data_IF_866735027710
#
_entry.id   IF_866735027710
#
_cell.length_a   1.000
_cell.length_b   1.000
_cell.length_c   1.000
_cell.angle_alpha   90.00
_cell.angle_beta   90.00
_cell.angle_gamma   90.00
#
_symmetry.space_group_name_H-M   'P 1'
#
loop_
_entity.id
_entity.type
_entity.pdbx_description
1 polymer ?
#
# COMPACT_ATOMS: atom_id res chain seq x y z
N UNK A 1 36.73 21.71 2.82
CA UNK A 1 35.72 22.56 2.56
C UNK A 1 34.25 21.57 2.50
N UNK A 2 33.19 21.70 2.76
CA UNK A 2 31.82 21.10 2.69
C UNK A 2 31.03 21.65 1.61
N UNK A 3 30.92 21.06 0.69
CA UNK A 3 30.28 21.44 -0.65
C UNK A 3 28.53 22.05 -0.58
N UNK A 4 28.50 22.86 -0.33
CA UNK A 4 27.24 23.22 -0.38
C UNK A 4 26.60 22.77 -1.21
N UNK A 5 25.28 21.86 -0.94
CA UNK A 5 24.33 21.95 -2.08
C UNK A 5 23.22 22.35 -3.30
N UNK A 6 23.64 23.00 -4.02
CA UNK A 6 22.79 23.60 -5.12
C UNK A 6 22.05 23.05 -5.01
N UNK A 7 20.46 24.07 -4.94
CA UNK A 7 18.97 24.08 -5.03
C UNK A 7 18.42 24.94 -6.45
N UNK A 8 18.05 23.82 -7.36
CA UNK A 8 17.72 24.48 -8.86
C UNK A 8 16.03 25.58 -8.37
N UNK A 9 16.20 26.91 -8.41
CA UNK A 9 15.34 28.21 -7.97
C UNK A 9 13.75 27.82 -8.46
N UNK A 10 13.60 26.59 -8.73
CA UNK A 10 11.57 26.32 -8.69
C UNK A 10 10.82 26.86 -7.95
N UNK A 11 11.21 27.21 -6.66
CA UNK A 11 10.47 27.31 -5.39
C UNK A 11 11.27 28.23 -4.84
N UNK A 12 10.74 28.74 -4.57
CA UNK A 12 11.23 30.46 -3.38
C UNK A 12 11.53 29.29 -1.57
N UNK A 13 12.50 29.89 -0.95
CA UNK A 13 12.56 29.13 0.42
C UNK A 13 11.21 29.33 0.98
N UNK A 14 10.38 30.43 0.87
CA UNK A 14 9.43 30.67 1.60
C UNK A 14 8.09 29.55 1.49
N UNK A 15 8.39 29.11 -0.04
CA UNK A 15 7.26 28.63 -0.82
C UNK A 15 7.63 27.03 -0.66
N UNK A 16 8.82 26.46 -0.09
CA UNK A 16 9.16 25.35 0.43
C UNK A 16 9.13 25.01 1.77
N UNK A 17 8.88 26.00 2.68
CA UNK A 17 8.45 26.14 4.25
C UNK A 17 7.10 26.06 3.83
N UNK A 18 6.08 26.28 3.30
CA UNK A 18 4.36 26.75 2.71
C UNK A 18 3.83 24.92 3.07
N UNK A 19 4.98 24.74 1.58
CA UNK A 19 4.93 23.52 1.28
C UNK A 19 5.04 21.98 2.28
N UNK A 20 6.10 22.39 3.22
CA UNK A 20 6.26 21.59 3.90
C UNK A 20 5.15 21.54 5.00
N UNK A 21 4.62 22.89 5.84
CA UNK A 21 3.96 22.57 6.81
C UNK A 21 2.55 22.17 6.27
N UNK A 22 2.35 22.75 4.96
CA UNK A 22 0.71 22.05 4.24
C UNK A 22 0.44 20.87 4.11
N UNK A 23 1.40 20.31 3.59
CA UNK A 23 1.46 18.32 3.09
C UNK A 23 0.95 17.49 4.58
N UNK A 24 -0.34 16.89 4.03
CA UNK A 24 -0.73 16.12 5.00
C UNK A 24 0.06 14.58 4.72
N UNK A 25 0.79 14.25 3.83
CA UNK A 25 1.40 13.10 3.41
C UNK A 25 3.00 13.14 4.29
N UNK A 26 3.34 12.24 5.15
CA UNK A 26 4.45 12.26 6.18
C UNK A 26 5.17 12.01 4.96
N UNK A 27 5.72 11.18 3.67
CA UNK A 27 6.53 11.05 3.37
C UNK A 27 7.11 12.47 2.43
N UNK A 28 6.05 13.07 1.94
CA UNK A 28 6.21 14.65 0.90
C UNK A 28 6.69 15.61 2.30
N UNK A 29 5.98 15.30 3.32
CA UNK A 29 6.40 16.71 4.20
C UNK A 29 7.80 16.46 4.88
N UNK A 30 8.45 15.21 4.91
CA UNK A 30 9.96 15.39 5.13
C UNK A 30 10.86 15.21 4.12
N UNK A 31 10.36 14.99 2.76
CA UNK A 31 10.96 15.72 1.80
C UNK A 31 10.89 17.42 1.55
N UNK A 32 9.49 18.07 1.68
CA UNK A 32 9.56 18.92 1.47
C UNK A 32 10.60 20.13 2.61
N UNK A 33 10.91 19.29 3.56
CA UNK A 33 11.75 19.64 5.00
C UNK A 33 12.90 20.03 4.56
N UNK A 34 13.33 18.90 3.84
CA UNK A 34 15.04 18.61 3.55
C UNK A 34 15.39 19.60 2.75
N UNK A 35 14.40 20.16 1.75
CA UNK A 35 14.82 21.26 0.62
C UNK A 35 14.91 22.60 1.04
N UNK A 36 13.71 22.43 1.81
CA UNK A 36 13.65 23.88 2.71
C UNK A 36 14.78 24.17 3.72
N UNK A 37 15.69 23.05 4.29
CA UNK A 37 16.89 23.25 5.07
C UNK A 37 17.85 23.67 4.78
N UNK A 38 18.09 22.70 3.08
CA UNK A 38 19.13 22.76 1.91
C UNK A 38 18.94 24.61 1.49
N UNK A 39 17.61 25.15 1.18
CA UNK A 39 17.84 26.28 0.29
C UNK A 39 17.82 27.42 1.56
N UNK A 40 17.81 27.05 3.06
CA UNK A 40 18.45 27.86 4.23
C UNK A 40 20.29 27.40 4.03
N UNK A 41 21.18 26.98 2.86
CA UNK A 41 22.10 27.12 3.26
C UNK A 41 22.94 25.78 4.41
N UNK A 42 21.75 24.70 4.51
CA UNK A 42 22.30 23.82 5.52
C UNK A 42 23.06 22.84 4.21
N UNK A 43 23.95 21.88 4.71
CA UNK A 43 24.66 20.67 3.69
C UNK A 43 23.46 19.54 3.75
N UNK A 44 23.56 18.79 2.61
CA UNK A 44 22.17 18.01 2.92
C UNK A 44 22.90 16.63 3.84
N UNK A 45 24.21 16.11 4.30
CA UNK A 45 24.38 15.62 5.46
C UNK A 45 23.83 16.28 6.99
N UNK A 46 23.80 17.53 7.01
CA UNK A 46 23.08 18.24 7.94
C UNK A 46 21.35 18.12 8.13
N UNK A 47 21.16 18.45 6.91
CA UNK A 47 19.80 18.55 6.41
C UNK A 47 18.95 16.90 6.45
N UNK A 48 20.01 16.12 6.26
CA UNK A 48 19.36 14.49 6.38
C UNK A 48 19.33 14.15 7.39
N UNK A 49 19.86 14.37 8.50
CA UNK A 49 20.08 14.36 9.84
C UNK A 49 18.90 15.03 10.59
N UNK A 50 18.59 16.67 10.20
CA UNK A 50 17.53 16.82 11.12
C UNK A 50 16.62 16.68 10.87
N UNK A 51 16.07 16.21 9.65
CA UNK A 51 14.89 15.50 8.79
C UNK A 51 14.71 14.03 9.57
N UNK A 52 15.88 13.35 9.73
CA UNK A 52 15.66 11.72 10.13
C UNK A 52 15.74 10.83 8.72
N UNK A 53 16.28 11.02 7.80
CA UNK A 53 16.25 10.36 6.83
C UNK A 53 17.48 10.08 6.18
N UNK A 54 17.86 8.67 5.47
CA UNK A 54 19.43 8.42 4.93
C UNK A 54 19.71 9.58 4.41
N UNK A 55 21.35 9.78 4.01
CA UNK A 55 22.21 10.46 3.48
C UNK A 55 22.28 10.41 2.06
N UNK A 56 21.73 9.10 1.19
CA UNK A 56 22.00 8.84 0.25
C UNK A 56 20.60 8.87 -0.75
N UNK A 57 19.41 8.71 0.14
CA UNK A 57 18.04 8.83 -0.22
C UNK A 57 18.06 10.60 -0.25
N UNK A 58 18.48 11.56 0.56
CA UNK A 58 18.44 12.91 0.59
C UNK A 58 19.56 13.44 -0.15
N UNK A 59 20.29 12.67 -0.70
CA UNK A 59 20.89 13.37 -1.92
C UNK A 59 19.81 12.59 -3.54
N UNK A 60 19.60 11.75 -4.15
CA UNK A 60 18.59 11.27 -4.47
C UNK A 60 17.22 12.34 -4.37
N UNK A 61 16.94 12.80 -3.38
CA UNK A 61 15.77 13.87 -3.66
C UNK A 61 16.07 15.25 -3.94
N UNK A 62 17.55 15.66 -3.34
CA UNK A 62 18.20 17.03 -4.29
C UNK A 62 17.95 16.82 -5.71
N UNK A 63 18.99 15.80 -5.78
CA UNK A 63 19.04 15.37 -7.69
C UNK A 63 17.88 15.23 -8.13
N UNK A 64 16.69 14.58 -8.20
CA UNK A 64 15.48 14.45 -8.89
C UNK A 64 14.88 15.77 -8.70
N UNK A 65 14.54 16.25 -7.29
CA UNK A 65 14.10 17.90 -7.50
C UNK A 65 14.97 18.96 -8.57
N UNK A 66 16.31 18.76 -8.38
CA UNK A 66 16.88 19.90 -9.55
C UNK A 66 16.87 19.60 -10.93
N UNK A 67 16.20 18.10 -11.59
CA UNK A 67 15.90 17.85 -12.55
C UNK A 67 14.52 17.61 -13.06
N UNK A 68 13.63 17.57 -12.28
CA UNK A 68 12.11 17.64 -12.24
C UNK A 68 11.34 18.51 -11.61
N UNK A 69 11.84 19.26 -10.83
CA UNK A 69 10.91 20.40 -9.89
C UNK A 69 10.02 19.67 -8.77
N UNK A 70 8.86 20.31 -8.73
CA UNK A 70 8.02 20.23 -7.44
C UNK A 70 7.58 18.49 -7.70
N UNK A 71 7.40 17.61 -9.33
CA UNK A 71 6.73 16.72 -9.28
C UNK A 71 7.60 15.06 -8.50
N UNK A 72 8.57 16.02 -8.38
CA UNK A 72 9.60 14.64 -7.86
C UNK A 72 9.62 14.43 -6.44
N UNK A 73 8.62 15.29 -5.76
CA UNK A 73 8.62 15.11 -4.41
C UNK A 73 7.12 14.21 -3.79
N UNK A 74 6.39 14.24 -5.08
CA UNK A 74 5.32 12.96 -4.80
C UNK A 74 5.73 11.75 -4.58
N UNK A 75 4.78 11.42 -3.52
CA UNK A 75 4.66 9.64 -2.78
C UNK A 75 4.04 9.30 -3.79
N UNK A 76 4.82 8.53 -5.08
CA UNK A 76 4.33 7.71 -5.99
C UNK A 76 3.69 5.99 -5.25
N UNK A 77 4.04 6.02 -4.53
CA UNK A 77 3.86 4.45 -3.48
C UNK A 77 2.25 4.85 -3.27
N UNK A 78 1.90 6.04 -3.22
CA UNK A 78 0.50 6.25 -2.81
C UNK A 78 -0.11 6.08 -3.91
N UNK A 79 0.28 6.82 -5.20
CA UNK A 79 -0.11 7.17 -6.15
C UNK A 79 -0.50 5.31 -7.21
N UNK A 80 0.14 4.80 -6.61
CA UNK A 80 -0.17 3.08 -7.26
C UNK A 80 -1.46 2.54 -8.00
N UNK A 81 -1.83 2.87 -8.43
CA UNK A 81 -3.16 2.00 -9.07
C UNK A 81 -3.16 0.35 -9.48
N UNK A 82 -2.03 0.11 -9.96
CA UNK A 82 -1.58 -0.91 -10.43
C UNK A 82 -0.74 -1.84 -9.87
N UNK A 83 -1.36 -2.96 -9.52
CA UNK A 83 -0.55 -4.44 -9.15
C UNK A 83 0.84 -4.06 -9.30
N UNK A 84 1.80 -5.14 -8.18
CA UNK A 84 2.96 -4.66 -7.54
C UNK A 84 3.24 -5.81 -9.05
N UNK A 85 4.69 -5.29 -9.91
CA UNK A 85 5.08 -6.70 -10.99
C UNK A 85 5.11 -8.05 -10.31
N UNK A 86 5.27 -8.53 -9.04
CA UNK A 86 4.96 -9.51 -8.90
C UNK A 86 3.71 -10.48 -8.17
N UNK A 87 2.70 -9.58 -8.34
CA UNK A 87 1.18 -10.10 -8.14
C UNK A 87 0.85 -11.19 -9.27
N UNK A 88 0.24 -11.81 -8.78
CA UNK A 88 0.04 -13.27 -9.75
C UNK A 88 -1.66 -12.96 -10.74
N UNK A 89 -2.17 -11.95 -10.14
CA UNK A 89 -3.36 -11.49 -10.78
C UNK A 89 -3.54 -9.91 -11.45
N UNK A 90 -3.64 -9.52 -12.57
CA UNK A 90 -3.64 -8.50 -12.90
C UNK A 90 -5.14 -7.82 -12.31
N UNK A 91 -5.42 -6.63 -12.99
CA UNK A 91 -6.49 -5.80 -12.77
C UNK A 91 -7.83 -6.73 -13.32
N UNK A 92 -8.08 -6.92 -13.88
CA UNK A 92 -8.76 -7.28 -14.85
C UNK A 92 -9.37 -9.03 -14.04
N UNK A 93 -8.64 -9.60 -14.02
CA UNK A 93 -8.40 -11.22 -13.73
C UNK A 93 -8.46 -11.20 -12.18
N UNK A 94 -8.58 -10.11 -11.29
CA UNK A 94 -9.09 -9.41 -9.82
C UNK A 94 -10.21 -9.20 -9.85
N UNK A 95 -11.05 -8.63 -10.55
CA UNK A 95 -12.29 -8.85 -10.34
C UNK A 95 -13.17 -9.71 -10.98
N UNK A 96 -12.41 -10.43 -12.20
CA UNK A 96 -13.39 -11.94 -12.74
C UNK A 96 -13.45 -12.60 -11.37
N UNK A 97 -11.96 -13.03 -10.03
CA UNK A 97 -11.82 -13.56 -9.42
C UNK A 97 -13.17 -12.96 -8.12
N UNK A 98 -13.03 -11.35 -7.92
CA UNK A 98 -14.72 -11.21 -7.03
C UNK A 98 -15.54 -11.17 -7.22
N UNK A 99 -15.93 -11.63 -9.18
CA UNK A 99 -17.27 -12.19 -9.24
C UNK A 99 -17.33 -13.46 -9.32
N UNK A 100 -16.56 -14.21 -9.42
CA UNK A 100 -16.79 -15.81 -9.16
C UNK A 100 -16.90 -16.07 -7.82
N UNK A 101 -16.63 -15.64 -6.84
CA UNK A 101 -16.05 -15.11 -5.15
C UNK A 101 -17.61 -15.14 -5.01
N UNK A 102 -18.54 -14.19 -5.62
CA UNK A 102 -19.87 -14.00 -5.49
C UNK A 102 -20.38 -15.24 -6.10
N UNK A 103 -20.57 -16.73 -6.69
CA UNK A 103 -20.83 -17.53 -7.10
C UNK A 103 -20.59 -18.73 -6.00
N UNK A 104 -21.13 -19.60 -6.35
CA UNK A 104 -20.72 -21.00 -5.58
C UNK A 104 -20.00 -21.49 -6.28
N UNK A 105 -19.11 -22.23 -5.74
CA UNK A 105 -17.60 -23.03 -6.57
C UNK A 105 -18.15 -24.25 -7.46
N UNK A 106 -17.53 -24.63 -8.10
CA UNK A 106 -18.30 -25.81 -9.01
C UNK A 106 -18.51 -27.03 -8.50
N UNK A 107 -17.63 -27.35 -6.95
CA UNK A 107 -18.03 -28.24 -6.33
C UNK A 107 -19.07 -28.49 -5.01
N UNK A 108 -20.06 -27.39 -5.62
CA UNK A 108 -21.01 -26.80 -4.87
C UNK A 108 -20.95 -26.07 -2.75
N UNK A 109 -19.37 -26.10 -2.51
CA UNK A 109 -18.81 -25.86 -1.51
C UNK A 109 -19.25 -24.68 -0.95
N UNK A 110 -18.05 -24.41 -0.06
CA UNK A 110 -17.94 -22.96 -0.32
C UNK A 110 -15.88 -22.71 -0.60
N UNK A 111 -15.84 -21.17 -0.88
CA UNK A 111 -14.55 -20.77 -1.45
C UNK A 111 -13.27 -20.92 -0.53
N UNK A 112 -12.49 -21.67 -0.58
CA UNK A 112 -11.51 -21.90 0.40
C UNK A 112 -10.00 -21.45 -0.24
N UNK A 113 -9.03 -21.32 0.60
CA UNK A 113 -7.59 -21.18 0.04
C UNK A 113 -6.97 -21.92 -1.19
N UNK A 114 -7.23 -23.00 -1.03
CA UNK A 114 -6.84 -24.13 -2.03
C UNK A 114 -7.75 -24.04 -3.04
N UNK A 115 -8.93 -23.78 -3.36
CA UNK A 115 -10.03 -23.95 -4.31
C UNK A 115 -9.58 -22.22 -5.25
N UNK A 116 -9.12 -21.14 -4.46
CA UNK A 116 -8.88 -19.94 -5.03
C UNK A 116 -7.33 -20.06 -5.56
N UNK A 117 -6.39 -20.87 -5.29
CA UNK A 117 -5.26 -20.92 -5.74
C UNK A 117 -5.00 -21.89 -6.84
N UNK A 118 -6.25 -23.20 -6.83
CA UNK A 118 -6.49 -23.61 -7.92
C UNK A 118 -7.20 -22.75 -9.12
N UNK A 119 -7.99 -21.87 -8.81
CA UNK A 119 -8.68 -21.35 -9.86
C UNK A 119 -7.73 -20.00 -10.39
N UNK A 120 -6.68 -19.58 -9.53
CA UNK A 120 -5.46 -18.29 -9.95
C UNK A 120 -4.45 -19.35 -10.92
N UNK A 121 -4.31 -20.71 -10.49
CA UNK A 121 -3.50 -21.51 -11.29
C UNK A 121 -4.05 -21.85 -12.88
N UNK A 122 -5.38 -21.70 -13.08
CA UNK A 122 -5.90 -22.37 -14.37
C UNK A 122 -6.02 -20.70 -15.30
N UNK A 123 -6.50 -19.71 -13.98
CA UNK A 123 -6.52 -18.11 -15.25
C UNK A 123 -4.52 -17.70 -15.34
N UNK A 124 -3.95 -18.18 -15.02
CA UNK A 124 -2.58 -17.76 -14.99
C UNK A 124 -2.37 -19.05 -15.81
N UNK A 125 -2.14 -19.73 -15.76
CA UNK A 125 -1.45 -20.78 -16.81
C UNK A 125 -0.19 -21.51 -16.27
N UNK A 126 -0.49 -21.42 -14.89
CA UNK A 126 0.69 -21.65 -13.92
C UNK A 126 0.18 -23.35 -13.28
N UNK A 127 1.40 -24.12 -13.16
CA UNK A 127 1.14 -25.69 -13.17
C UNK A 127 0.67 -25.49 -11.37
N UNK A 128 0.73 -25.02 -10.98
CA UNK A 128 0.53 -24.98 -9.26
C UNK A 128 1.01 -23.68 -8.39
N UNK A 129 -0.01 -23.12 -7.67
CA UNK A 129 -0.23 -22.30 -6.76
C UNK A 129 -0.07 -22.31 -5.18
N UNK A 130 0.82 -22.13 -4.23
CA UNK A 130 0.37 -22.48 -3.00
C UNK A 130 -0.98 -22.60 -2.36
N UNK A 131 -1.37 -23.17 -1.63
CA UNK A 131 -2.63 -22.99 -1.06
C UNK A 131 -2.47 -21.35 0.07
N UNK A 132 -1.91 -20.99 0.38
CA UNK A 132 -1.73 -19.88 1.30
C UNK A 132 -2.00 -18.58 -0.03
N UNK A 133 -1.60 -18.39 -1.00
CA UNK A 133 -1.69 -17.94 -1.91
C UNK A 133 -3.26 -17.24 -2.03
N UNK A 134 -3.97 -18.36 -2.36
CA UNK A 134 -5.48 -18.07 -2.59
C UNK A 134 -6.49 -17.35 -1.58
N UNK A 135 -5.59 -18.27 0.41
CA UNK A 135 -5.73 -17.33 1.77
C UNK A 135 -5.84 -15.38 1.14
N UNK A 136 -4.76 -15.32 0.83
CA UNK A 136 -4.28 -14.24 0.47
C UNK A 136 -5.49 -13.27 -0.15
N UNK A 137 -5.73 -13.71 -1.62
CA UNK A 137 -6.50 -13.40 -2.43
C UNK A 137 -7.83 -13.17 -1.91
N UNK A 138 -8.01 -14.25 -0.90
CA UNK A 138 -9.54 -14.27 -0.40
C UNK A 138 -9.83 -12.34 0.51
N UNK A 139 -8.80 -13.13 1.51
CA UNK A 139 -8.34 -11.51 2.18
C UNK A 139 -8.19 -10.29 1.30
N UNK A 140 -7.58 -9.89 0.48
CA UNK A 140 -7.78 -8.99 -0.77
C UNK A 140 -8.95 -8.73 -1.40
N UNK A 141 -9.93 -9.48 -1.40
CA UNK A 141 -11.50 -9.28 -1.77
C UNK A 141 -11.70 -9.20 -0.39
N UNK A 142 -11.64 -9.28 0.56
CA UNK A 142 -12.45 -9.05 2.17
C UNK A 142 -13.42 -10.34 2.05
N UNK A 143 -12.99 -11.10 1.98
CA UNK A 143 -13.42 -12.42 2.26
C UNK A 143 -12.91 -13.15 3.51
N UNK A 144 -13.29 -13.43 4.57
CA UNK A 144 -12.76 -14.16 5.88
C UNK A 144 -13.31 -15.51 5.61
N UNK A 145 -12.47 -16.29 6.71
CA UNK A 145 -13.06 -18.00 6.49
C UNK A 145 -13.91 -17.95 7.87
N UNK A 146 -15.53 -18.36 7.43
CA UNK A 146 -16.03 -18.50 8.66
C UNK A 146 -16.08 -19.67 9.50
N UNK A 147 -15.40 -19.70 10.75
CA UNK A 147 -15.41 -21.09 11.11
C UNK A 147 -16.98 -21.39 11.99
N UNK A 148 -17.91 -22.46 11.95
CA UNK A 148 -18.90 -22.44 12.58
C UNK A 148 -18.64 -22.50 14.18
N UNK A 149 -18.88 -22.09 14.89
CA UNK A 149 -19.14 -22.23 16.06
C UNK A 149 -19.90 -23.58 17.14
N UNK A 150 -18.90 -24.43 17.25
CA UNK A 150 -19.46 -25.93 17.55
C UNK A 150 -20.93 -24.82 18.37
N UNK A 151 -22.11 -25.38 18.41
CA UNK A 151 -23.09 -25.35 19.28
C UNK A 151 -23.24 -26.01 20.73
N UNK A 152 -23.06 -24.95 21.52
CA UNK A 152 -23.16 -25.21 23.03
C UNK A 152 -24.12 -26.28 23.97
N UNK A 153 -23.85 -27.20 23.96
CA UNK A 153 -24.41 -28.62 24.50
C UNK A 153 -26.04 -27.77 25.75
N UNK A 154 -25.37 -26.80 26.25
CA UNK A 154 -26.39 -26.58 26.98
C UNK A 154 -27.36 -24.46 26.74
N UNK A 155 -26.77 -25.04 25.54
CA UNK A 155 -27.51 -23.69 24.51
C UNK A 155 -28.55 -23.56 24.73
N UNK A 156 -29.54 -22.68 25.55
CA UNK A 156 -30.74 -21.92 25.07
C UNK A 156 -31.03 -21.66 23.57
N UNK A 157 -32.05 -22.35 22.82
CA UNK A 157 -32.26 -21.85 21.08
C UNK A 157 -33.15 -20.73 21.33
N UNK A 158 -34.12 -20.49 22.47
CA UNK A 158 -35.13 -19.75 22.62
C UNK A 158 -34.32 -18.53 22.92
N UNK A 159 -34.07 -18.70 24.07
CA UNK A 159 -33.20 -17.33 24.68
C UNK A 159 -32.18 -16.46 23.47
N UNK A 160 -31.68 -17.61 22.59
CA UNK A 160 -30.79 -17.20 21.12
C UNK A 160 -31.58 -16.41 20.56
N UNK A 161 -32.64 -16.94 19.78
CA UNK A 161 -33.69 -16.33 18.95
C UNK A 161 -33.98 -14.71 19.70
N UNK A 162 -34.51 -14.53 20.78
CA UNK A 162 -34.64 -13.57 21.97
C UNK A 162 -33.72 -12.23 21.38
N UNK A 163 -32.43 -12.83 21.73
CA UNK A 163 -30.91 -12.16 21.89
C UNK A 163 -30.77 -11.50 20.06
N UNK A 164 -31.07 -11.99 19.16
CA UNK A 164 -31.31 -11.80 17.83
C UNK A 164 -32.17 -10.86 17.81
N UNK A 165 -33.36 -10.48 17.98
CA UNK A 165 -34.61 -9.83 17.24
C UNK A 165 -34.18 -8.13 18.39
N UNK A 166 -33.34 -8.38 19.72
CA UNK A 166 -33.08 -7.00 20.16
C UNK A 166 -32.16 -6.28 18.93
#
# INVERSE_FOLDING_TARGET
MVKKAHLQPYLTSCQLKSRYLSTSDRVESRRWHLLWLVSQGWTIQQASQAVGINYDYAKDIVKTYNQVGEKAIANRRRQRTAPPAHALLNTEQLEELRSSLKQQPEDKGIWTGPKVADWIAKKTGREKIWPQRGWDYLRKCRYSPQRPRPRHVKGDPIAQQEFKKN
#
